data_IF_124410154655
#
_entry.id   IF_124410154655
#
_cell.length_a   1.000
_cell.length_b   1.000
_cell.length_c   1.000
_cell.angle_alpha   90.00
_cell.angle_beta   90.00
_cell.angle_gamma   90.00
#
_symmetry.space_group_name_H-M   'P 1'
#
loop_
_entity.id
_entity.type
_entity.pdbx_description
1 polymer ?
#
# COMPACT_ATOMS: atom_id res chain seq x y z
N UNK A 1 17.10 -0.10 17.76
CA UNK A 1 18.23 -1.38 18.60
C UNK A 1 19.45 -1.26 19.36
N UNK A 2 20.28 -1.14 18.36
CA UNK A 2 21.81 -0.50 18.38
C UNK A 2 22.61 0.28 17.63
N UNK A 3 23.79 0.75 18.05
CA UNK A 3 24.48 1.78 17.13
C UNK A 3 26.25 1.12 17.39
N UNK A 4 27.13 0.61 16.67
CA UNK A 4 28.59 0.58 16.58
C UNK A 4 28.49 1.93 15.51
N UNK A 5 29.92 2.11 16.21
CA UNK A 5 30.90 3.61 15.71
C UNK A 5 32.51 2.98 15.36
N UNK A 6 33.01 2.91 14.70
CA UNK A 6 34.92 2.63 14.62
C UNK A 6 35.08 3.79 13.14
N UNK A 7 35.84 4.55 13.24
CA UNK A 7 37.07 5.28 12.84
C UNK A 7 36.00 6.27 11.82
N UNK A 8 34.79 7.08 11.96
CA UNK A 8 33.99 7.52 11.26
C UNK A 8 33.18 6.83 10.66
N UNK A 9 32.77 5.71 10.62
CA UNK A 9 32.04 4.24 10.08
C UNK A 9 30.93 4.49 11.55
N UNK A 10 29.83 4.49 11.02
CA UNK A 10 28.19 4.15 12.00
C UNK A 10 27.25 3.05 11.19
N UNK A 11 27.73 1.71 12.23
CA UNK A 11 26.89 0.65 11.74
C UNK A 11 25.58 0.67 12.78
N UNK A 12 24.25 0.92 12.09
CA UNK A 12 23.09 0.92 12.70
C UNK A 12 22.16 -0.48 12.79
N UNK A 13 21.84 -1.07 13.99
CA UNK A 13 21.26 -2.03 13.98
C UNK A 13 19.40 -1.71 14.09
N UNK A 14 18.81 -2.06 13.56
CA UNK A 14 17.45 -1.57 14.04
C UNK A 14 16.19 -2.50 13.29
N UNK A 15 14.69 -2.50 13.47
CA UNK A 15 14.21 -3.13 12.77
C UNK A 15 13.20 -2.09 12.02
N UNK A 16 13.15 -1.97 10.49
CA UNK A 16 12.54 -1.13 9.63
C UNK A 16 11.58 -1.67 9.09
N UNK A 17 10.51 -0.95 8.46
CA UNK A 17 9.36 -1.19 7.78
C UNK A 17 8.73 -0.23 6.95
N UNK A 18 8.79 -0.65 5.55
CA UNK A 18 8.12 0.56 4.75
C UNK A 18 6.35 -0.03 4.37
N UNK A 19 5.90 1.25 3.75
CA UNK A 19 3.67 1.11 3.57
C UNK A 19 3.91 1.78 2.46
N UNK A 20 3.41 1.19 1.50
CA UNK A 20 2.55 2.10 0.45
C UNK A 20 1.02 2.67 1.01
N UNK A 21 1.06 3.79 1.10
CA UNK A 21 -0.15 4.57 1.55
C UNK A 21 -1.13 4.94 -0.55
N UNK A 22 -2.14 4.76 0.00
CA UNK A 22 -2.98 5.40 -1.37
C UNK A 22 -4.76 5.66 -1.08
N UNK A 23 -5.49 6.27 -1.24
CA UNK A 23 -6.52 6.67 -1.24
C UNK A 23 -7.06 6.08 -1.46
N UNK A 24 -8.36 5.40 0.04
CA UNK A 24 -9.52 4.69 -0.76
C UNK A 24 -10.42 5.19 0.21
N UNK A 25 -11.78 5.04 -0.23
CA UNK A 25 -12.97 5.74 -0.03
C UNK A 25 -12.68 7.66 1.04
N UNK A 26 -11.87 8.29 0.57
CA UNK A 26 -11.08 9.26 1.29
C UNK A 26 -10.46 8.70 2.38
N UNK A 27 -10.31 7.86 2.56
CA UNK A 27 -8.59 7.65 3.56
C UNK A 27 -7.65 7.33 2.91
N UNK A 28 -6.26 7.73 3.33
CA UNK A 28 -5.00 7.69 2.87
C UNK A 28 -4.34 6.35 4.01
N UNK A 29 -4.73 5.06 3.06
CA UNK A 29 -5.03 3.88 3.93
C UNK A 29 -3.19 3.21 3.95
N UNK A 30 -2.83 1.76 4.12
CA UNK A 30 -1.48 1.44 3.67
C UNK A 30 -2.61 0.29 2.94
N UNK A 31 -1.96 0.28 1.47
CA UNK A 31 -2.47 -0.90 0.57
C UNK A 31 -1.50 -1.95 0.47
N UNK A 32 -0.28 -1.76 0.67
CA UNK A 32 1.00 -2.74 0.76
C UNK A 32 2.28 -2.07 1.39
N UNK A 33 3.43 -3.28 1.58
CA UNK A 33 4.34 -2.75 2.41
C UNK A 33 4.94 -4.17 3.03
N UNK A 34 6.13 -3.80 4.21
CA UNK A 34 6.74 -5.25 4.47
C UNK A 34 6.06 -4.80 5.52
N UNK A 35 6.38 -6.08 6.60
CA UNK A 35 6.74 -6.17 8.11
C UNK A 35 7.41 -5.73 8.97
N UNK A 36 8.05 -6.26 10.11
CA UNK A 36 8.82 -6.12 10.76
C UNK A 36 10.16 -5.99 10.19
N UNK A 37 11.02 -5.56 9.48
CA UNK A 37 12.66 -6.05 8.79
C UNK A 37 13.35 -5.81 9.91
N UNK A 38 14.04 -6.75 10.27
CA UNK A 38 15.33 -6.80 10.74
C UNK A 38 16.84 -6.12 10.00
N UNK A 39 17.27 -5.02 9.82
CA UNK A 39 17.89 -3.68 9.13
C UNK A 39 19.25 -3.25 9.64
N UNK A 40 20.48 -3.68 8.76
CA UNK A 40 21.54 -3.58 9.08
C UNK A 40 22.34 -1.78 8.17
N UNK A 41 22.00 -1.00 8.73
CA UNK A 41 22.55 0.10 8.16
C UNK A 41 23.69 0.95 8.08
N UNK A 42 24.57 0.97 6.94
CA UNK A 42 25.83 1.40 7.71
C UNK A 42 26.13 2.70 6.99
N UNK A 43 26.77 3.78 7.37
CA UNK A 43 26.89 5.15 7.17
C UNK A 43 28.42 5.65 7.49
N UNK A 44 28.95 6.34 6.43
CA UNK A 44 29.97 7.42 6.71
C UNK A 44 29.66 8.02 6.84
N UNK A 45 30.39 8.95 8.09
CA UNK A 45 30.40 9.94 9.02
C UNK A 45 31.44 11.07 8.87
N UNK A 46 31.44 12.29 8.52
CA UNK A 46 32.16 13.58 8.29
C UNK A 46 32.63 14.29 9.35
N UNK A 47 34.14 14.89 8.60
CA UNK A 47 33.93 15.68 10.07
C UNK A 47 32.90 16.81 10.59
N UNK A 48 32.17 17.38 9.39
CA UNK A 48 30.78 18.03 9.86
C UNK A 48 29.99 17.39 10.42
N UNK A 49 29.83 16.02 11.03
CA UNK A 49 28.84 15.22 11.55
C UNK A 49 27.89 14.91 10.81
N UNK A 50 27.78 14.98 9.15
CA UNK A 50 27.49 14.85 8.10
C UNK A 50 26.85 13.05 7.86
N UNK A 51 25.74 12.14 7.69
CA UNK A 51 25.84 10.85 7.34
C UNK A 51 26.10 11.20 5.77
N UNK A 52 26.50 9.90 5.28
CA UNK A 52 26.48 8.92 3.82
C UNK A 52 25.95 7.81 3.79
N UNK A 53 25.24 7.53 3.01
CA UNK A 53 24.84 6.24 3.33
C UNK A 53 26.03 5.24 2.12
N UNK A 54 26.31 3.94 3.03
CA UNK A 54 27.08 3.11 2.09
C UNK A 54 26.80 2.32 2.00
N UNK A 55 25.57 1.51 3.29
CA UNK A 55 25.12 0.21 2.71
C UNK A 55 23.81 -0.15 3.49
N UNK A 56 22.55 -0.64 2.68
CA UNK A 56 21.46 -1.17 3.51
C UNK A 56 21.41 -2.71 3.03
N UNK A 57 21.10 -3.26 4.68
CA UNK A 57 21.19 -4.79 4.31
C UNK A 57 19.63 -5.36 4.97
N UNK A 58 19.07 -6.23 4.44
CA UNK A 58 18.20 -6.74 5.10
C UNK A 58 18.48 -8.33 5.08
N UNK A 59 17.97 -9.32 5.89
CA UNK A 59 18.26 -10.79 6.00
C UNK A 59 17.66 -11.31 4.49
N UNK A 60 18.27 -12.99 4.17
CA UNK A 60 17.78 -13.14 3.25
C UNK A 60 16.17 -13.46 3.06
N UNK A 61 16.03 -14.34 2.92
CA UNK A 61 14.04 -14.87 2.81
C UNK A 61 14.57 -16.37 2.92
N UNK A 62 13.04 -16.66 3.18
CA UNK A 62 13.15 -18.31 3.00
C UNK A 62 14.00 -19.20 4.33
N UNK A 63 14.59 -20.34 3.81
CA UNK A 63 15.78 -20.57 4.24
C UNK A 63 16.95 -20.48 4.77
N UNK A 64 17.42 -19.31 4.03
CA UNK A 64 18.49 -18.74 4.67
C UNK A 64 18.43 -17.28 5.87
N UNK A 65 17.00 -17.09 6.32
CA UNK A 65 16.80 -16.01 6.58
C UNK A 65 17.68 -15.96 8.49
N UNK A 66 17.25 -17.28 8.99
CA UNK A 66 18.26 -17.52 10.15
C UNK A 66 19.48 -17.10 9.96
N UNK A 67 19.89 -17.92 9.17
CA UNK A 67 21.99 -17.66 8.87
C UNK A 67 22.21 -16.38 8.43
N UNK A 68 21.20 -15.52 7.66
CA UNK A 68 22.00 -14.51 7.45
C UNK A 68 21.86 -13.69 8.05
N UNK A 69 20.40 -13.46 8.95
CA UNK A 69 20.45 -12.71 10.69
C UNK A 69 21.82 -12.83 11.57
N UNK A 70 21.91 -14.29 11.83
CA UNK A 70 22.91 -14.18 12.56
C UNK A 70 24.64 -13.96 11.77
N UNK A 71 24.38 -13.95 10.77
CA UNK A 71 25.74 -13.17 10.37
C UNK A 71 26.28 -11.63 10.12
N UNK A 72 24.71 -10.97 10.41
CA UNK A 72 24.13 -9.54 9.98
C UNK A 72 24.38 -8.35 11.58
N UNK A 73 23.88 -9.67 12.12
CA UNK A 73 23.51 -9.30 13.81
C UNK A 73 24.56 -9.53 14.64
N UNK A 74 25.27 -8.95 15.58
CA UNK A 74 25.63 -9.38 17.27
C UNK A 74 24.90 -10.00 18.09
N UNK A 75 25.78 -11.37 18.19
CA UNK A 75 25.47 -12.05 18.96
C UNK A 75 24.20 -11.70 20.10
N UNK A 76 24.61 -10.33 20.86
CA UNK A 76 23.72 -9.62 22.01
C UNK A 76 22.72 -9.12 21.57
N UNK A 77 22.15 -8.91 20.21
CA UNK A 77 21.03 -8.38 19.62
C UNK A 77 20.13 -9.17 19.09
N UNK A 78 20.75 -10.84 18.90
CA UNK A 78 19.67 -11.79 18.67
C UNK A 78 18.56 -11.87 18.93
N UNK A 79 18.87 -12.15 20.51
CA UNK A 79 17.06 -12.40 20.90
C UNK A 79 16.16 -11.53 20.73
N UNK A 80 16.43 -10.11 20.34
CA UNK A 80 15.38 -8.97 20.35
C UNK A 80 15.17 -9.22 18.89
N UNK A 81 16.19 -9.65 18.21
CA UNK A 81 15.12 -9.85 16.62
C UNK A 81 14.62 -10.89 16.58
N UNK A 82 14.01 -12.15 17.83
CA UNK A 82 13.45 -13.11 17.62
C UNK A 82 11.58 -12.64 18.16
N UNK A 83 11.17 -11.20 19.16
CA UNK A 83 10.65 -10.30 19.59
C UNK A 83 10.49 -9.13 18.61
N UNK A 84 10.99 -9.26 17.40
CA UNK A 84 10.73 -8.35 16.25
C UNK A 84 9.28 -8.05 15.37
N UNK A 85 8.27 -8.88 16.51
CA UNK A 85 6.82 -8.89 15.79
C UNK A 85 6.35 -7.86 17.41
N UNK A 86 6.98 -7.39 18.75
CA UNK A 86 6.50 -6.47 19.24
C UNK A 86 6.90 -4.90 18.67
N UNK A 87 7.48 -4.84 18.03
CA UNK A 87 7.60 -3.46 16.74
C UNK A 87 6.69 -2.77 16.12
N UNK A 88 5.91 -3.70 15.82
CA UNK A 88 4.74 -3.92 14.54
C UNK A 88 3.80 -2.45 15.36
N UNK A 89 3.30 -2.48 16.33
CA UNK A 89 2.52 -1.23 16.69
C UNK A 89 3.01 0.00 16.37
N UNK A 90 4.90 -0.20 17.28
CA UNK A 90 5.20 1.30 17.17
C UNK A 90 6.09 1.82 15.42
N UNK A 91 5.72 0.66 14.53
CA UNK A 91 5.91 1.03 12.99
C UNK A 91 4.84 0.95 12.47
N UNK A 92 3.61 0.67 12.93
CA UNK A 92 2.70 1.34 12.10
C UNK A 92 2.35 2.69 12.46
N UNK A 93 2.72 3.02 13.53
CA UNK A 93 2.15 3.96 14.33
C UNK A 93 3.44 5.26 13.82
N UNK A 94 4.47 5.06 13.90
CA UNK A 94 5.53 5.74 13.18
C UNK A 94 5.30 5.79 11.19
N UNK A 95 4.67 4.76 10.38
CA UNK A 95 3.82 4.94 9.37
C UNK A 95 2.84 5.77 8.95
N UNK A 96 1.52 5.80 9.99
CA UNK A 96 0.95 6.72 10.46
C UNK A 96 0.97 8.03 10.31
N UNK A 97 2.59 8.23 11.17
CA UNK A 97 2.82 9.99 11.43
C UNK A 97 3.69 10.37 10.15
N UNK A 98 4.10 9.50 9.27
CA UNK A 98 5.44 10.02 8.00
C UNK A 98 3.99 10.45 6.73
N UNK A 99 2.97 9.33 7.00
CA UNK A 99 1.57 9.10 6.34
C UNK A 99 0.87 10.89 6.25
N UNK A 100 0.74 10.89 7.54
CA UNK A 100 0.06 12.28 8.35
C UNK A 100 0.62 13.65 7.95
N UNK A 101 2.32 13.39 7.79
CA UNK A 101 2.71 14.86 7.52
C UNK A 101 2.74 14.67 5.43
N UNK A 102 2.65 13.73 5.28
CA UNK A 102 2.47 14.21 3.52
C UNK A 102 1.17 14.67 3.15
N UNK A 103 0.05 14.67 4.11
CA UNK A 103 -1.26 15.29 3.89
C UNK A 103 -0.82 16.11 4.23
N UNK A 104 -0.24 16.64 5.51
CA UNK A 104 0.09 18.48 5.72
C UNK A 104 1.16 18.99 4.38
N UNK A 105 1.75 18.16 3.69
CA UNK A 105 2.42 18.73 2.62
C UNK A 105 1.74 18.99 1.13
N UNK A 106 0.51 18.18 1.29
CA UNK A 106 -0.51 19.05 -0.09
C UNK A 106 -1.42 19.64 0.28
N UNK A 107 -1.66 20.00 1.86
CA UNK A 107 -2.76 20.64 2.31
C UNK A 107 -3.81 19.76 2.77
N UNK A 108 -4.11 18.64 2.86
CA UNK A 108 -5.31 17.43 2.80
C UNK A 108 -5.41 16.92 4.08
N UNK A 109 -6.66 17.25 4.87
CA UNK A 109 -7.13 17.28 5.92
C UNK A 109 -8.00 15.43 5.47
N UNK A 110 -7.22 14.50 5.69
CA UNK A 110 -7.65 13.02 5.82
C UNK A 110 -7.70 12.25 6.79
N UNK A 111 -8.22 11.16 7.15
CA UNK A 111 -8.37 9.85 8.20
C UNK A 111 -6.39 9.55 7.33
N UNK A 112 -6.18 8.92 8.36
CA UNK A 112 -4.75 7.97 7.96
C UNK A 112 -5.21 7.02 8.73
N UNK A 113 -4.45 5.57 8.11
CA UNK A 113 -4.88 3.97 8.70
C UNK A 113 -3.61 3.12 7.97
N UNK A 114 -2.60 2.59 8.76
CA UNK A 114 -2.55 1.90 8.60
C UNK A 114 -3.14 0.33 8.62
N UNK A 115 -3.43 0.22 9.65
CA UNK A 115 -4.61 -1.12 9.63
C UNK A 115 -5.73 -1.15 8.18
N UNK A 116 -5.54 -2.58 7.93
CA UNK A 116 -6.65 -2.92 6.66
C UNK A 116 -8.11 -2.03 6.74
N UNK A 117 -8.35 -1.34 6.13
CA UNK A 117 -10.31 -0.67 5.95
C UNK A 117 -11.02 -1.72 5.18
N UNK A 118 -12.02 -1.92 5.55
CA UNK A 118 -13.25 -2.84 5.56
C UNK A 118 -13.26 -2.48 4.15
N UNK A 119 -13.59 -3.18 3.22
CA UNK A 119 -14.23 -3.30 1.55
C UNK A 119 -15.46 -3.49 1.32
N UNK A 120 -16.52 -3.10 0.98
CA UNK A 120 -18.12 -3.52 0.50
C UNK A 120 -17.70 -4.15 -0.76
N UNK A 121 -18.09 -5.33 -0.74
CA UNK A 121 -17.49 -5.60 -2.65
C UNK A 121 -19.58 -5.74 -2.85
N UNK A 122 -19.01 -5.63 -4.26
CA UNK A 122 -20.46 -5.95 -5.17
C UNK A 122 -21.19 -6.91 -4.95
N UNK A 123 -22.47 -6.96 -4.54
CA UNK A 123 -23.15 -7.84 -4.31
C UNK A 123 -24.54 -8.71 -5.95
N UNK A 124 -22.97 -9.80 -6.62
CA UNK A 124 -23.43 -9.98 -7.62
C UNK A 124 -23.05 -11.81 -7.89
N UNK A 125 -23.64 -12.27 -8.98
CA UNK A 125 -23.38 -13.58 -9.04
C UNK A 125 -21.89 -13.73 -8.82
N UNK A 126 -21.42 -15.08 -8.85
CA UNK A 126 -19.92 -14.51 -8.55
C UNK A 126 -19.08 -15.20 -9.90
N UNK A 127 -19.82 -16.13 -10.89
CA UNK A 127 -18.95 -16.03 -12.32
C UNK A 127 -19.11 -14.96 -13.03
N UNK A 128 -20.02 -14.23 -12.81
CA UNK A 128 -20.32 -12.45 -13.63
C UNK A 128 -19.33 -11.35 -12.39
N UNK A 129 -18.73 -12.02 -11.19
CA UNK A 129 -17.91 -11.24 -10.53
C UNK A 129 -16.12 -11.12 -11.23
N UNK A 130 -16.23 -12.69 -10.91
CA UNK A 130 -14.96 -12.63 -11.74
C UNK A 130 -14.50 -12.52 -12.94
N UNK A 131 -15.18 -12.48 -13.71
CA UNK A 131 -15.51 -11.91 -15.38
C UNK A 131 -15.02 -10.73 -15.02
N UNK A 132 -15.78 -9.77 -14.43
CA UNK A 132 -15.62 -8.37 -14.49
C UNK A 132 -14.41 -7.58 -13.84
N UNK A 133 -14.15 -8.39 -12.78
CA UNK A 133 -13.04 -7.82 -11.70
C UNK A 133 -11.75 -8.30 -11.60
N UNK A 134 -11.87 -10.01 -12.28
CA UNK A 134 -10.44 -10.39 -12.66
C UNK A 134 -9.82 -10.91 -14.38
N UNK A 135 -11.35 -11.34 -15.03
CA UNK A 135 -10.97 -11.63 -16.51
C UNK A 135 -10.77 -10.16 -16.98
N UNK A 136 -11.84 -9.53 -17.50
CA UNK A 136 -11.62 -8.53 -18.21
C UNK A 136 -10.72 -7.13 -17.58
N UNK A 137 -10.08 -7.31 -16.59
CA UNK A 137 -9.42 -6.31 -15.96
C UNK A 137 -8.21 -7.05 -16.11
N UNK A 138 -7.43 -7.59 -16.83
CA UNK A 138 -6.40 -8.39 -17.09
C UNK A 138 -5.71 -7.61 -18.42
N UNK A 139 -6.85 -7.21 -19.32
CA UNK A 139 -6.75 -6.57 -20.54
C UNK A 139 -6.80 -4.95 -20.80
N UNK A 140 -7.87 -4.79 -19.80
CA UNK A 140 -8.03 -3.02 -19.61
C UNK A 140 -7.61 -2.43 -18.82
N UNK A 141 -6.73 -1.67 -18.78
CA UNK A 141 -5.64 -0.68 -18.24
C UNK A 141 -6.58 0.01 -17.21
N UNK A 142 -8.20 0.62 -17.75
CA UNK A 142 -8.91 1.22 -16.86
C UNK A 142 -9.99 0.98 -16.37
N UNK A 143 -10.17 -0.73 -16.54
CA UNK A 143 -11.25 -1.44 -15.32
C UNK A 143 -10.01 -1.87 -14.05
N UNK A 144 -8.40 -2.13 -15.21
CA UNK A 144 -8.35 -2.44 -13.58
C UNK A 144 -7.26 -1.20 -12.63
N UNK A 145 -7.84 -0.14 -13.20
CA UNK A 145 -7.16 1.04 -12.18
C UNK A 145 -8.51 1.02 -11.71
N UNK A 146 -9.85 0.59 -11.91
CA UNK A 146 -10.82 0.88 -11.18
C UNK A 146 -11.00 -0.15 -9.98
N UNK A 147 -11.45 0.14 -8.65
CA UNK A 147 -11.20 -0.99 -7.53
C UNK A 147 -12.10 -2.12 -7.92
N UNK A 148 -12.16 -3.28 -7.50
CA UNK A 148 -12.69 -4.71 -7.42
C UNK A 148 -13.75 -4.55 -6.58
N UNK A 149 -13.89 -3.41 -5.93
CA UNK A 149 -15.37 -2.95 -4.62
C UNK A 149 -15.75 -1.75 -5.13
N UNK A 150 -16.93 -1.78 -3.70
CA UNK A 150 -17.42 -1.02 -4.29
C UNK A 150 -16.87 0.34 -3.33
N UNK A 151 -16.90 1.35 -3.92
CA UNK A 151 -16.47 2.86 -3.82
C UNK A 151 -15.21 3.72 -4.42
N UNK A 152 -13.70 4.03 -4.03
CA UNK A 152 -13.17 4.84 -5.01
C UNK A 152 -11.59 4.54 -4.36
N UNK A 153 -10.78 4.63 -5.71
CA UNK A 153 -9.42 4.95 -4.79
C UNK A 153 -8.90 5.96 -5.83
N UNK A 154 -7.73 6.53 -5.19
CA UNK A 154 -7.01 7.55 -6.30
C UNK A 154 -5.74 7.15 -6.77
N UNK A 155 -5.02 7.59 -7.80
CA UNK A 155 -4.01 7.31 -8.26
C UNK A 155 -3.69 8.69 -9.23
N UNK A 156 -2.57 8.88 -9.41
CA UNK A 156 -1.44 10.45 -10.53
C UNK A 156 -1.15 9.57 -11.05
N UNK A 157 -1.86 10.41 -12.42
CA UNK A 157 -1.06 9.66 -13.66
C UNK A 157 -0.30 11.19 -14.14
N UNK A 158 0.59 11.55 -14.53
CA UNK A 158 1.53 12.84 -14.94
C UNK A 158 1.41 13.98 -14.22
N UNK A 159 1.22 13.54 -12.50
CA UNK A 159 1.12 14.34 -11.58
C UNK A 159 -0.28 14.81 -11.42
N UNK A 160 -0.95 14.43 -12.55
CA UNK A 160 -2.12 14.98 -11.96
C UNK A 160 -3.21 13.84 -11.24
N UNK A 161 -3.86 14.00 -10.20
CA UNK A 161 -5.00 12.98 -9.68
C UNK A 161 -6.26 12.71 -10.38
N UNK A 162 -6.37 11.73 -10.16
CA UNK A 162 -7.35 11.18 -10.81
C UNK A 162 -8.41 10.04 -9.38
N UNK A 163 -9.69 10.10 -9.86
CA UNK A 163 -10.49 9.36 -9.10
C UNK A 163 -10.76 8.07 -9.35
N UNK A 164 -10.89 7.05 -9.45
CA UNK A 164 -11.20 5.76 -9.88
C UNK A 164 -12.52 4.95 -9.01
N UNK A 165 -13.23 5.17 -9.44
CA UNK A 165 -14.61 4.98 -8.69
C UNK A 165 -15.37 3.70 -9.75
N UNK A 166 -15.82 2.72 -8.72
CA UNK A 166 -16.85 1.05 -8.91
C UNK A 166 -17.51 1.16 -8.06
N UNK A 167 -19.10 1.10 -8.56
CA UNK A 167 -20.81 1.38 -8.09
C UNK A 167 -21.78 0.38 -8.59
N UNK A 168 -22.34 0.04 -7.77
CA UNK A 168 -23.28 -0.76 -7.83
C UNK A 168 -24.92 0.06 -7.75
N UNK A 169 -25.78 -0.10 -9.05
CA UNK A 169 -26.98 0.19 -8.72
C UNK A 169 -28.01 -0.76 -9.54
N UNK A 170 -29.30 -0.53 -9.48
CA UNK A 170 -30.26 -1.42 -10.07
C UNK A 170 -31.00 -0.92 -11.71
N UNK A 171 -31.13 -1.42 -12.85
CA UNK A 171 -31.31 -1.48 -13.80
C UNK A 171 -33.04 -1.07 -13.65
N UNK A 172 -33.66 -0.45 -14.24
CA UNK A 172 -35.20 -0.46 -14.76
C UNK A 172 -36.03 -1.75 -14.44
N UNK A 173 -35.42 -3.12 -15.38
CA UNK A 173 -35.80 -4.11 -15.36
C UNK A 173 -34.96 -4.94 -13.90
N UNK A 174 -34.63 -4.58 -12.85
CA UNK A 174 -33.96 -4.99 -11.55
C UNK A 174 -33.23 -6.17 -11.69
N UNK A 175 -32.01 -6.13 -12.70
CA UNK A 175 -30.70 -6.25 -13.05
C UNK A 175 -30.26 -5.53 -12.48
N UNK A 176 -28.80 -6.23 -11.70
CA UNK A 176 -27.29 -5.06 -11.21
C UNK A 176 -26.72 -4.67 -12.21
N UNK A 177 -25.92 -3.21 -12.02
CA UNK A 177 -25.32 -2.85 -12.75
C UNK A 177 -24.07 -2.26 -12.12
N UNK A 178 -23.32 -2.57 -12.82
CA UNK A 178 -21.22 -2.20 -12.42
C UNK A 178 -21.31 -1.00 -13.18
N UNK A 179 -20.99 -0.01 -12.45
CA UNK A 179 -20.35 1.38 -13.13
C UNK A 179 -18.97 1.47 -12.83
N UNK A 180 -18.03 1.83 -13.94
CA UNK A 180 -16.62 2.36 -13.73
C UNK A 180 -16.56 3.32 -14.26
N UNK A 181 -16.03 4.32 -13.32
CA UNK A 181 -15.58 5.75 -13.60
C UNK A 181 -14.19 5.89 -13.09
N UNK A 182 -13.48 7.31 -14.35
CA UNK A 182 -12.73 8.01 -13.97
C UNK A 182 -12.68 9.65 -13.63
N UNK A 183 -12.44 9.29 -12.81
CA UNK A 183 -12.74 11.30 -12.67
C UNK A 183 -11.63 12.13 -12.21
N UNK A 184 -11.55 13.82 -12.80
CA UNK A 184 -10.85 14.58 -12.82
C UNK A 184 -11.56 15.49 -11.05
N UNK A 185 -10.46 16.36 -11.00
CA UNK A 185 -11.06 17.63 -9.81
C UNK A 185 -12.15 18.15 -10.29
N UNK A 186 -13.15 18.30 -9.07
CA UNK A 186 -14.53 18.84 -9.52
C UNK A 186 -15.39 17.39 -9.58
N UNK A 187 -14.94 16.48 -9.82
CA UNK A 187 -16.20 15.16 -10.07
C UNK A 187 -16.49 15.19 -11.55
N UNK A 188 -15.38 15.55 -12.17
CA UNK A 188 -15.72 15.62 -13.59
C UNK A 188 -15.76 14.05 -14.23
N UNK A 189 -17.05 13.56 -15.13
CA UNK A 189 -16.33 12.43 -15.71
C UNK A 189 -15.46 12.80 -16.81
N UNK A 190 -14.15 11.78 -16.73
CA UNK A 190 -13.20 11.86 -18.09
C UNK A 190 -13.37 10.87 -18.72
N UNK A 191 -13.86 9.07 -18.05
CA UNK A 191 -14.15 7.66 -18.67
C UNK A 191 -15.74 7.18 -18.01
N UNK A 192 -16.16 6.68 -18.51
CA UNK A 192 -17.07 5.73 -17.56
C UNK A 192 -17.55 4.46 -18.32
N UNK A 193 -17.81 3.62 -17.51
CA UNK A 193 -18.28 2.44 -18.19
C UNK A 193 -18.92 1.45 -17.29
N UNK A 194 -20.12 1.17 -17.97
CA UNK A 194 -21.18 0.27 -17.30
C UNK A 194 -21.28 -1.23 -18.21
N UNK A 195 -21.54 -1.91 -17.10
CA UNK A 195 -22.14 -3.32 -17.04
C UNK A 195 -23.67 -3.96 -16.51
N UNK A 196 -24.60 -4.15 -17.15
CA UNK A 196 -25.48 -5.00 -16.94
C UNK A 196 -25.58 -6.77 -16.47
N UNK A 197 -25.71 -7.07 -15.28
CA UNK A 197 -25.65 -8.39 -14.70
C UNK A 197 -26.72 -9.63 -15.34
N UNK A 198 -26.98 -10.11 -15.91
CA UNK A 198 -27.56 -10.90 -16.58
C UNK A 198 -27.45 -12.59 -16.38
N UNK A 199 -27.84 -13.38 -14.95
CA UNK A 199 -27.60 -14.41 -14.72
C UNK A 199 -25.75 -13.82 -14.05
N UNK A 200 -25.17 -14.69 -15.05
CA UNK A 200 -23.58 -15.11 -14.54
C UNK A 200 -22.74 -14.27 -15.58
N UNK A 201 -23.46 -13.59 -16.33
CA UNK A 201 -22.66 -12.61 -17.46
C UNK A 201 -22.78 -11.51 -17.73
N UNK A 202 -22.07 -10.76 -17.10
CA UNK A 202 -21.79 -9.13 -17.59
C UNK A 202 -21.91 -8.76 -19.23
N UNK A 203 -22.81 -8.34 -19.16
CA UNK A 203 -23.03 -7.44 -20.36
C UNK A 203 -22.82 -5.78 -20.46
N UNK A 204 -21.74 -5.76 -21.09
CA UNK A 204 -21.68 -3.98 -21.82
C UNK A 204 -22.73 -3.14 -22.01
N UNK A 205 -22.75 -1.98 -21.95
CA UNK A 205 -23.72 -0.83 -22.09
C UNK A 205 -23.11 0.16 -22.90
#
# INVERSE_FOLDING_TARGET
>A
MDTEENNGIVKVYTIASFGWFEFENGILTKTSGSGAIPTVITFARNEKGEYSLIKYQEPEDGAYYTTSLNKMFPLKLRPQLLAAQNAYDDLARQQEIQAAEYLKSIDRDAKVSEAYVEKKLADIDVQASNKIFAELTKYDSFLNSCPYWLGTREQIEDGVRYIYETSQSKTSDGHDRITFRKLKEGKTIVKERKYKIIGNEPVAE
#
